data_IF_359697886309
#
_entry.id   IF_359697886309
#
_cell.length_a   1.000
_cell.length_b   1.000
_cell.length_c   1.000
_cell.angle_alpha   90.00
_cell.angle_beta   90.00
_cell.angle_gamma   90.00
#
_symmetry.space_group_name_H-M   'P 1'
#
loop_
_entity.id
_entity.type
_entity.pdbx_description
1 polymer ?
#
# COMPACT_ATOMS: atom_id res chain seq x y z
N UNK A 1 -39.37 34.46 17.90
CA UNK A 1 -39.55 33.61 16.81
C UNK A 1 -38.25 33.38 16.01
N UNK A 2 -37.39 34.62 16.29
CA UNK A 2 -36.37 34.58 15.51
C UNK A 2 -34.76 34.21 15.60
N UNK A 3 -34.60 34.12 17.33
CA UNK A 3 -33.19 33.48 17.72
C UNK A 3 -33.43 31.76 17.70
N UNK A 4 -34.47 31.21 17.98
CA UNK A 4 -34.88 29.36 17.67
C UNK A 4 -34.08 29.41 16.22
N UNK A 5 -34.44 29.97 14.85
CA UNK A 5 -34.35 29.64 13.64
C UNK A 5 -32.79 30.28 13.47
N UNK A 6 -32.29 31.12 14.11
CA UNK A 6 -30.25 31.85 13.89
C UNK A 6 -29.92 30.22 14.48
N UNK A 7 -30.11 29.57 15.90
CA UNK A 7 -29.30 28.52 16.24
C UNK A 7 -29.65 26.70 15.69
N UNK A 8 -31.01 26.83 15.11
CA UNK A 8 -30.80 26.02 13.85
C UNK A 8 -30.06 25.73 13.02
N UNK A 9 -29.96 27.01 11.95
CA UNK A 9 -29.28 27.78 10.89
C UNK A 9 -27.76 27.07 11.23
N UNK A 10 -27.32 27.92 12.23
CA UNK A 10 -25.92 27.44 13.02
C UNK A 10 -25.20 25.97 13.31
N UNK A 11 -26.46 25.31 14.19
CA UNK A 11 -26.25 24.03 14.21
C UNK A 11 -26.19 23.23 12.76
N UNK A 12 -26.89 23.60 11.88
CA UNK A 12 -26.87 22.86 10.83
C UNK A 12 -25.97 22.99 9.81
N UNK A 13 -25.47 24.30 9.82
CA UNK A 13 -23.81 25.06 8.88
C UNK A 13 -23.10 24.10 9.89
N UNK A 14 -22.77 24.26 11.27
CA UNK A 14 -21.59 23.37 12.11
C UNK A 14 -21.91 21.60 11.24
N UNK A 15 -22.95 21.15 11.43
CA UNK A 15 -23.16 19.71 11.00
C UNK A 15 -22.75 19.62 9.51
N UNK A 16 -22.91 20.52 8.58
CA UNK A 16 -22.59 20.25 7.09
C UNK A 16 -21.11 20.66 6.75
N UNK A 17 -20.20 21.15 7.89
CA UNK A 17 -18.77 21.44 7.77
C UNK A 17 -18.23 20.40 8.58
N UNK A 18 -18.37 19.74 9.82
CA UNK A 18 -18.00 18.34 10.24
C UNK A 18 -18.23 17.49 9.52
N UNK A 19 -19.25 17.00 8.32
CA UNK A 19 -19.46 16.23 7.36
C UNK A 19 -18.66 16.14 5.96
N UNK A 20 -17.88 17.47 5.82
CA UNK A 20 -16.61 17.64 4.81
C UNK A 20 -15.36 16.74 5.17
N UNK A 21 -15.21 16.79 6.61
CA UNK A 21 -13.66 16.73 6.96
C UNK A 21 -13.79 14.94 6.66
N UNK A 22 -14.50 14.13 6.38
CA UNK A 22 -14.66 13.06 7.21
C UNK A 22 -14.95 12.43 5.47
N UNK A 23 -14.12 12.60 4.24
CA UNK A 23 -13.69 12.10 2.83
C UNK A 23 -12.53 12.38 1.82
N UNK A 24 -11.53 12.85 2.96
CA UNK A 24 -10.22 11.83 1.83
C UNK A 24 -10.36 10.22 2.92
N UNK A 25 -11.30 9.44 1.95
CA UNK A 25 -10.91 7.78 3.18
C UNK A 25 -9.69 7.53 2.53
N UNK A 26 -8.60 7.36 2.92
CA UNK A 26 -7.34 6.91 2.96
C UNK A 26 -7.56 5.84 1.82
N UNK A 27 -7.00 6.01 0.72
CA UNK A 27 -6.97 5.08 -0.40
C UNK A 27 -6.90 3.33 0.17
N UNK A 28 -6.37 3.27 1.49
CA UNK A 28 -5.93 1.95 1.82
C UNK A 28 -7.27 1.76 2.91
N UNK A 29 -7.36 2.76 3.28
CA UNK A 29 -9.04 2.98 4.58
C UNK A 29 -9.67 1.28 5.02
N UNK A 30 -10.23 0.70 3.66
CA UNK A 30 -10.54 -0.39 3.58
C UNK A 30 -9.60 -1.61 4.48
N UNK A 31 -8.69 -1.50 4.45
CA UNK A 31 -7.41 -2.16 5.11
C UNK A 31 -8.23 -2.97 6.80
N UNK A 32 -8.79 -1.33 7.44
CA UNK A 32 -8.87 -1.52 8.68
C UNK A 32 -9.96 -2.69 8.76
N UNK A 33 -10.60 -3.10 8.05
CA UNK A 33 -11.78 -4.14 8.13
C UNK A 33 -11.19 -5.45 8.23
N UNK A 34 -10.13 -5.58 7.61
CA UNK A 34 -9.32 -6.91 7.41
C UNK A 34 -8.76 -7.44 8.66
N UNK A 35 -8.13 -6.49 9.77
CA UNK A 35 -7.83 -7.04 10.62
C UNK A 35 -8.31 -8.33 11.40
N UNK A 36 -7.07 -8.74 11.80
CA UNK A 36 -7.25 -10.41 12.42
C UNK A 36 -7.63 -12.01 11.11
N UNK A 37 -7.63 -11.11 9.74
CA UNK A 37 -8.09 -12.03 8.50
C UNK A 37 -6.85 -13.05 8.70
N UNK A 38 -7.01 -14.22 8.76
CA UNK A 38 -5.72 -15.17 8.19
C UNK A 38 -6.26 -16.20 7.10
N UNK A 39 -5.30 -17.15 7.15
CA UNK A 39 -5.24 -18.25 5.84
C UNK A 39 -6.82 -18.64 5.99
N UNK A 40 -7.17 -19.56 4.71
CA UNK A 40 -8.08 -20.25 4.50
C UNK A 40 -9.59 -19.18 4.70
N UNK A 41 -9.59 -18.32 5.10
CA UNK A 41 -10.71 -16.95 5.37
C UNK A 41 -11.03 -16.42 3.50
N UNK A 42 -12.30 -15.79 3.27
CA UNK A 42 -12.29 -15.08 1.72
C UNK A 42 -13.57 -14.21 2.27
N UNK A 43 -12.81 -12.72 2.18
CA UNK A 43 -13.33 -11.80 2.67
C UNK A 43 -12.96 -10.36 1.56
N UNK A 44 -14.13 -9.83 1.10
CA UNK A 44 -13.81 -8.73 0.36
C UNK A 44 -12.84 -7.95 0.73
N UNK A 45 -11.93 -7.35 -0.53
CA UNK A 45 -10.49 -6.58 0.02
C UNK A 45 -9.41 -7.41 -0.26
N UNK A 46 -9.58 -8.48 0.19
CA UNK A 46 -8.34 -8.97 -0.15
C UNK A 46 -7.82 -9.64 -1.42
N UNK A 47 -8.36 -8.99 -2.32
CA UNK A 47 -7.74 -8.96 -3.85
C UNK A 47 -6.95 -7.44 -3.38
N UNK A 48 -7.31 -6.51 -3.45
CA UNK A 48 -6.63 -6.03 -3.15
C UNK A 48 -5.56 -5.64 -2.42
N UNK A 49 -5.45 -6.43 -1.11
CA UNK A 49 -4.76 -6.60 -0.32
C UNK A 49 -3.06 -7.54 -1.47
N UNK A 50 -3.33 -8.10 -1.97
CA UNK A 50 -2.79 -8.90 -2.96
C UNK A 50 -2.45 -8.12 -3.92
N UNK A 51 -2.99 -7.09 -4.34
CA UNK A 51 -2.69 -6.08 -5.74
C UNK A 51 -1.22 -5.17 -5.13
N UNK A 52 -1.86 -4.84 -3.58
CA UNK A 52 -0.79 -3.75 -2.93
C UNK A 52 0.70 -4.76 -2.51
N UNK A 53 0.86 -6.36 -2.37
CA UNK A 53 1.59 -6.36 -1.94
C UNK A 53 2.74 -7.23 -3.42
N UNK A 54 1.74 -7.17 -4.74
CA UNK A 54 2.54 -7.18 -5.39
C UNK A 54 3.25 -6.68 -6.41
N UNK A 55 2.71 -5.43 -5.84
CA UNK A 55 3.01 -3.60 -6.36
C UNK A 55 4.33 -3.66 -5.82
N UNK A 56 4.52 -3.76 -4.39
CA UNK A 56 5.60 -3.76 -3.62
C UNK A 56 6.64 -5.39 -3.46
N UNK A 57 6.60 -6.23 -4.71
CA UNK A 57 7.24 -7.43 -5.10
C UNK A 57 7.43 -8.00 -3.84
N UNK A 58 6.30 -8.59 -2.83
CA UNK A 58 6.10 -9.32 -1.72
C UNK A 58 5.31 -10.26 -2.30
N UNK A 59 4.61 -10.57 -3.02
CA UNK A 59 3.21 -11.50 -3.59
C UNK A 59 4.13 -12.33 -4.81
N UNK A 60 4.66 -13.33 -4.50
CA UNK A 60 5.07 -13.56 -5.60
C UNK A 60 4.26 -15.24 -6.22
N UNK A 61 3.95 -15.24 -7.39
CA UNK A 61 3.62 -16.25 -8.20
C UNK A 61 4.70 -17.48 -8.45
N UNK A 62 3.95 -18.36 -7.79
CA UNK A 62 5.29 -19.44 -7.79
C UNK A 62 5.51 -20.29 -9.22
N UNK A 63 4.56 -19.83 -10.01
CA UNK A 63 4.51 -20.26 -11.67
C UNK A 63 5.49 -19.13 -12.04
N UNK A 64 7.02 -19.96 -12.30
CA UNK A 64 7.92 -19.84 -13.62
C UNK A 64 7.12 -19.20 -14.67
N UNK A 65 6.96 -17.57 -14.59
CA UNK A 65 6.98 -17.22 -16.31
C UNK A 65 8.50 -16.20 -16.16
N UNK A 66 9.78 -17.12 -16.71
CA UNK A 66 10.91 -16.24 -17.47
C UNK A 66 10.06 -15.49 -18.51
N UNK A 67 9.47 -14.62 -18.83
CA UNK A 67 8.91 -13.31 -19.21
C UNK A 67 8.18 -12.62 -18.71
N UNK A 68 8.76 -11.53 -18.55
CA UNK A 68 8.26 -10.08 -17.88
C UNK A 68 6.78 -9.76 -18.19
N UNK A 69 6.77 -10.41 -19.70
CA UNK A 69 5.61 -9.79 -20.92
C UNK A 69 4.19 -10.87 -20.09
N UNK A 70 4.10 -12.05 -19.68
CA UNK A 70 2.93 -12.83 -19.43
C UNK A 70 3.00 -12.23 -17.68
N UNK A 71 1.45 -11.56 -17.82
CA UNK A 71 0.68 -11.41 -16.47
C UNK A 71 0.41 -12.26 -16.02
N UNK A 72 0.83 -12.70 -15.15
CA UNK A 72 0.03 -13.77 -14.17
C UNK A 72 -1.15 -13.64 -13.53
N UNK A 73 -2.34 -13.75 -14.28
CA UNK A 73 -3.67 -12.95 -14.19
C UNK A 73 -4.63 -13.76 -13.86
N UNK A 74 -4.41 -15.05 -13.04
CA UNK A 74 -5.33 -15.32 -12.34
C UNK A 74 -5.76 -15.87 -10.66
N UNK A 75 -4.16 -15.69 -10.11
CA UNK A 75 -4.09 -16.19 -8.57
C UNK A 75 -4.12 -14.71 -7.74
N UNK A 76 -4.11 -13.73 -8.31
CA UNK A 76 -4.46 -12.19 -7.72
C UNK A 76 -5.78 -11.25 -7.65
N UNK A 77 -6.58 -12.30 -8.28
CA UNK A 77 -8.21 -11.91 -9.16
C UNK A 77 -9.31 -12.44 -7.64
N UNK A 78 -9.08 -13.38 -6.60
CA UNK A 78 -10.16 -13.80 -5.84
C UNK A 78 -9.71 -12.74 -4.48
N UNK A 79 -11.01 -12.88 -4.09
CA UNK A 79 -10.82 -12.73 -2.34
C UNK A 79 -10.42 -13.50 -1.30
N UNK A 80 -9.53 -14.38 -1.63
CA UNK A 80 -9.13 -16.10 -1.00
C UNK A 80 -7.74 -15.91 -0.50
N UNK A 81 -7.86 -15.82 1.20
CA UNK A 81 -6.41 -15.75 2.06
C UNK A 81 -5.81 -17.50 1.81
N UNK A 82 -4.69 -17.28 0.67
CA UNK A 82 -4.43 -18.86 -0.07
C UNK A 82 -2.55 -18.64 0.68
N UNK A 83 -2.02 -19.61 0.52
CA UNK A 83 -0.85 -20.10 1.48
C UNK A 83 0.19 -18.94 0.47
N UNK A 84 -0.08 -17.63 -0.58
CA UNK A 84 0.49 -17.10 -1.68
C UNK A 84 0.63 -16.15 -0.75
N UNK A 85 -0.34 -15.36 -0.27
CA UNK A 85 -0.82 -14.29 0.42
C UNK A 85 -0.20 -14.87 1.90
N UNK A 86 -0.45 -15.90 2.63
CA UNK A 86 0.62 -15.95 4.16
C UNK A 86 1.64 -15.38 3.83
N UNK A 87 2.65 -16.33 3.07
CA UNK A 87 3.82 -16.23 2.39
C UNK A 87 4.57 -14.88 2.25
N UNK A 88 3.70 -13.35 1.45
CA UNK A 88 4.00 -12.51 1.10
C UNK A 88 3.80 -11.41 2.68
N UNK A 89 2.67 -11.38 3.41
CA UNK A 89 2.65 -11.20 4.44
C UNK A 89 3.94 -10.86 5.36
N UNK A 90 4.01 -12.30 5.70
CA UNK A 90 5.62 -13.01 6.33
C UNK A 90 6.48 -11.70 5.40
N UNK A 91 7.18 -12.30 4.31
CA UNK A 91 7.78 -10.89 4.39
C UNK A 91 8.04 -10.17 4.11
N UNK A 92 6.60 -9.15 4.26
CA UNK A 92 6.52 -7.93 4.54
C UNK A 92 6.58 -7.43 6.00
N UNK A 93 6.21 -8.35 6.91
CA UNK A 93 6.06 -7.83 8.40
C UNK A 93 7.97 -8.54 8.56
N UNK A 94 8.70 -9.08 8.03
CA UNK A 94 9.81 -8.88 8.18
C UNK A 94 10.92 -7.73 7.70
N UNK A 95 10.25 -7.61 6.81
CA UNK A 95 11.06 -6.30 5.72
C UNK A 95 10.93 -4.91 6.85
N UNK A 96 9.33 -4.87 7.24
CA UNK A 96 8.86 -4.07 7.77
C UNK A 96 9.53 -4.01 9.67
N UNK A 97 10.12 -5.21 9.78
CA UNK A 97 10.68 -5.01 11.47
C UNK A 97 9.22 -5.32 12.18
N UNK A 98 7.83 -5.86 11.73
CA UNK A 98 6.89 -5.95 12.90
C UNK A 98 6.97 -7.48 13.15
N UNK A 99 5.69 -7.63 13.57
CA UNK A 99 5.34 -9.49 14.61
C UNK A 99 5.23 -9.94 13.14
N UNK A 100 5.62 -11.52 13.09
CA UNK A 100 5.62 -11.95 12.14
C UNK A 100 4.53 -13.61 12.06
N UNK A 101 3.64 -13.01 12.20
CA UNK A 101 2.29 -13.34 12.42
C UNK A 101 1.87 -14.53 10.87
N UNK A 102 1.76 -13.76 9.99
CA UNK A 102 1.75 -14.17 8.82
C UNK A 102 -0.15 -14.01 8.37
N UNK A 103 -0.67 -13.86 9.32
CA UNK A 103 -1.88 -12.91 9.19
C UNK A 103 -2.11 -11.34 8.80
N UNK A 104 -3.25 -10.54 8.58
CA UNK A 104 -3.37 -9.31 8.75
C UNK A 104 -3.64 -8.77 10.24
N UNK A 105 -2.94 -9.10 11.12
CA UNK A 105 -2.96 -8.82 12.68
C UNK A 105 -3.16 -6.80 12.91
N UNK A 106 -3.66 -6.53 13.88
CA UNK A 106 -2.91 -4.72 13.74
C UNK A 106 -1.98 -4.17 13.68
N UNK A 107 -1.07 -4.56 13.82
CA UNK A 107 0.90 -4.25 13.52
C UNK A 107 0.64 -4.32 11.77
N UNK A 108 0.10 -5.07 11.48
CA UNK A 108 0.53 -5.58 9.89
C UNK A 108 -0.13 -4.29 9.21
N UNK A 109 -1.66 -4.64 9.96
CA UNK A 109 -3.27 -3.78 8.65
C UNK A 109 -2.95 -1.82 9.04
N UNK A 110 -2.22 -1.40 10.35
CA UNK A 110 -1.59 -0.60 10.58
C UNK A 110 -0.99 0.43 9.61
N UNK A 111 0.42 -0.74 9.50
CA UNK A 111 1.94 -0.69 8.97
C UNK A 111 1.42 -0.46 7.50
N UNK A 112 0.45 -1.24 6.67
CA UNK A 112 -0.36 -1.39 5.00
C UNK A 112 -0.51 0.06 4.51
N UNK A 113 -1.56 0.62 5.53
CA UNK A 113 -2.12 2.09 5.74
C UNK A 113 -1.28 3.20 5.81
N UNK A 114 0.00 3.31 6.26
CA UNK A 114 0.79 4.29 6.13
C UNK A 114 1.13 4.75 4.56
N UNK A 115 0.81 6.00 4.53
CA UNK A 115 1.59 6.80 3.38
C UNK A 115 2.97 6.39 2.79
N UNK A 116 3.55 5.78 1.58
CA UNK A 116 4.85 5.26 1.44
C UNK A 116 5.48 5.88 0.06
N UNK A 117 6.50 6.03 -0.21
CA UNK A 117 7.18 6.08 -1.97
C UNK A 117 6.23 4.99 -2.27
N UNK A 118 6.17 5.34 -3.66
CA UNK A 118 5.47 4.42 -4.55
C UNK A 118 6.55 3.10 -5.39
N UNK A 119 7.92 3.24 -4.92
CA UNK A 119 8.91 2.52 -5.29
C UNK A 119 8.61 1.19 -4.93
N UNK A 120 9.21 0.18 -5.46
CA UNK A 120 8.86 -1.03 -4.89
C UNK A 120 10.01 -1.61 -4.15
N UNK A 121 9.70 -2.52 -2.35
CA UNK A 121 10.78 -2.76 -1.94
C UNK A 121 11.36 -3.81 -2.17
N UNK A 122 11.31 -4.91 -3.77
CA UNK A 122 11.68 -5.44 -3.59
C UNK A 122 11.83 -6.19 -5.27
N UNK A 123 12.34 -5.98 -6.18
CA UNK A 123 12.82 -6.65 -7.32
C UNK A 123 12.15 -7.93 -7.31
N UNK A 124 10.96 -8.03 -7.82
CA UNK A 124 10.59 -9.42 -8.59
C UNK A 124 11.12 -10.67 -8.77
N UNK A 125 12.02 -10.13 -10.16
CA UNK A 125 13.22 -10.89 -10.85
C UNK A 125 14.75 -11.09 -10.05
N UNK A 126 14.66 -10.71 -8.72
CA UNK A 126 15.90 -10.78 -7.88
C UNK A 126 15.42 -11.72 -6.51
N UNK A 127 14.38 -11.50 -6.38
CA UNK A 127 13.82 -12.55 -4.90
C UNK A 127 14.05 -13.80 -5.23
N UNK A 128 14.06 -14.72 -6.73
CA UNK A 128 14.52 -16.11 -6.20
C UNK A 128 16.09 -15.88 -6.44
N UNK A 129 16.82 -15.36 -6.05
CA UNK A 129 18.63 -15.59 -6.18
C UNK A 129 19.34 -14.88 -5.05
N UNK A 130 18.57 -14.53 -3.75
CA UNK A 130 20.20 -13.43 -2.98
C UNK A 130 18.88 -13.70 -1.77
N UNK A 131 19.32 -15.08 -1.33
CA UNK A 131 19.24 -14.93 0.45
C UNK A 131 20.90 -14.70 0.57
N UNK A 132 20.88 -13.59 1.54
CA UNK A 132 22.14 -12.66 2.39
C UNK A 132 22.48 -11.75 1.50
N UNK A 133 21.95 -10.90 2.28
CA UNK A 133 22.28 -9.54 2.62
C UNK A 133 21.78 -8.53 3.20
N UNK A 134 21.32 -7.98 4.30
CA UNK A 134 20.22 -7.36 5.11
C UNK A 134 21.08 -5.69 4.76
N UNK A 135 20.92 -5.24 3.90
CA UNK A 135 21.31 -3.77 3.58
C UNK A 135 19.92 -3.30 3.45
N UNK A 136 19.79 -1.95 4.28
CA UNK A 136 18.44 -1.21 4.55
C UNK A 136 18.32 -0.47 3.35
N UNK A 137 18.79 -0.11 2.13
CA UNK A 137 18.69 0.57 0.86
C UNK A 137 19.34 -0.58 -0.37
N UNK A 138 18.86 -0.71 -1.58
CA UNK A 138 18.52 -1.36 -2.57
C UNK A 138 19.53 -0.24 -3.75
N UNK A 139 20.32 -0.56 -4.77
CA UNK A 139 20.48 0.40 -6.00
C UNK A 139 19.81 -0.27 -7.09
N UNK A 140 18.96 0.36 -8.16
CA UNK A 140 18.58 0.06 -9.19
C UNK A 140 19.56 -0.49 -9.73
N UNK A 141 19.07 -1.65 -10.89
CA UNK A 141 20.09 -2.68 -12.01
C UNK A 141 21.12 -1.82 -12.88
N UNK A 142 22.48 -2.00 -12.30
CA UNK A 142 23.04 -1.42 -12.98
C UNK A 142 24.13 -0.33 -12.01
N UNK A 143 23.37 -0.17 -10.84
CA UNK A 143 23.91 0.52 -9.45
C UNK A 143 24.05 2.00 -10.57
N UNK A 144 22.87 2.80 -11.27
CA UNK A 144 23.42 4.05 -11.75
C UNK A 144 23.64 4.69 -10.69
N UNK A 145 24.83 6.04 -10.91
CA UNK A 145 25.26 7.25 -10.35
C UNK A 145 25.40 7.97 -11.45
N UNK A 146 25.46 9.16 -10.90
CA UNK A 146 25.71 10.47 -11.46
C UNK A 146 27.24 10.39 -11.61
N UNK A 147 28.10 10.55 -13.17
CA UNK A 147 29.17 10.62 -13.13
C UNK A 147 29.48 12.23 -13.33
N UNK A 148 28.57 12.86 -12.66
CA UNK A 148 28.98 14.46 -12.59
C UNK A 148 28.02 14.96 -11.25
N UNK A 149 28.84 16.11 -11.11
CA UNK A 149 28.25 17.00 -9.75
C UNK A 149 27.48 18.15 -9.73
N UNK A 150 27.74 18.48 -10.97
CA UNK A 150 26.39 19.47 -11.41
C UNK A 150 25.31 19.29 -12.05
N UNK A 151 24.12 18.49 -11.15
CA UNK A 151 23.02 18.09 -11.66
C UNK A 151 21.59 18.81 -11.90
N UNK A 152 21.48 18.87 -13.55
CA UNK A 152 20.36 19.90 -14.14
C UNK A 152 18.92 19.17 -13.85
N UNK A 153 17.92 19.65 -13.42
CA UNK A 153 16.48 18.85 -13.24
C UNK A 153 15.68 19.80 -14.28
N UNK A 154 14.70 19.76 -14.61
CA UNK A 154 13.42 20.50 -15.40
C UNK A 154 12.09 19.85 -14.33
N UNK A 155 11.61 21.58 -13.80
CA UNK A 155 10.08 21.21 -13.50
C UNK A 155 8.93 20.98 -15.08
N UNK A 156 8.11 19.66 -14.95
CA UNK A 156 7.52 19.33 -16.25
C UNK A 156 6.06 19.61 -15.91
N UNK A 157 5.55 20.00 -14.82
CA UNK A 157 4.36 19.91 -14.62
C UNK A 157 4.54 20.71 -12.72
N UNK A 158 3.76 21.71 -12.87
CA UNK A 158 3.42 22.00 -11.37
C UNK A 158 2.19 21.79 -11.20
N UNK A 159 1.81 21.37 -9.82
CA UNK A 159 0.24 21.16 -9.00
C UNK A 159 0.47 22.18 -8.21
N UNK A 160 -1.22 23.01 -8.91
CA UNK A 160 -1.92 24.15 -7.73
C UNK A 160 -2.16 23.39 -6.34
N UNK A 161 -1.43 23.74 -5.72
CA UNK A 161 -1.62 23.37 -4.27
C UNK A 161 -2.80 23.83 -4.31
N UNK A 162 -4.09 23.42 -3.98
CA UNK A 162 -5.23 23.93 -3.56
C UNK A 162 -4.76 24.56 -2.16
N UNK A 163 -4.97 25.90 -2.17
CA UNK A 163 -5.63 26.47 -0.40
C UNK A 163 -6.78 26.18 -0.10
N UNK A 164 -6.76 25.01 0.62
CA UNK A 164 -7.76 25.61 1.48
C UNK A 164 -7.61 26.62 2.54
N UNK A 165 -8.70 27.47 2.01
CA UNK A 165 -9.16 28.39 2.92
C UNK A 165 -10.02 27.88 3.73
#
# INVERSE_FOLDING_TARGET
>A
MTLLRVVTATFLLVSLVVINSAAFAAPLGFIKQLEGVRKGQSIEGLRDVKQYLQKFGYYLNDHKDTNPNVATTHQNDDEGFDELLEAAIKRYQRTHRIPVSGSLDRATTAQLIIPRCGVSDHDLVMTLNYYGDQKDYRFFRGKPKWNKNNLRYKLVVSFDIMNIE
#
